data_IF_574608783388
#
_entry.id   IF_574608783388
#
_cell.length_a   1.000
_cell.length_b   1.000
_cell.length_c   1.000
_cell.angle_alpha   90.00
_cell.angle_beta   90.00
_cell.angle_gamma   90.00
#
_symmetry.space_group_name_H-M   'P 1'
#
loop_
_entity.id
_entity.type
_entity.pdbx_description
1 polymer ?
#
# COMPACT_ATOMS: atom_id res chain seq x y z
N UNK A 1 -16.54 -18.11 -10.50
CA UNK A 1 -17.48 -17.92 -11.73
C UNK A 1 -19.42 -17.50 -10.98
N UNK A 2 -19.99 -16.45 -11.23
CA UNK A 2 -20.95 -16.40 -11.03
C UNK A 2 -22.22 -16.79 -11.67
N UNK A 3 -22.75 -17.74 -10.61
CA UNK A 3 -23.80 -18.57 -10.90
C UNK A 3 -24.95 -17.51 -11.94
N UNK A 4 -25.91 -18.45 -12.59
CA UNK A 4 -26.60 -17.70 -13.76
C UNK A 4 -27.37 -16.75 -13.10
N UNK A 5 -28.08 -17.31 -11.75
CA UNK A 5 -29.17 -16.47 -10.55
C UNK A 5 -28.28 -15.57 -10.35
N UNK A 6 -27.10 -15.30 -9.75
CA UNK A 6 -26.22 -14.29 -9.19
C UNK A 6 -26.34 -13.32 -10.33
N UNK A 7 -25.85 -13.83 -11.66
CA UNK A 7 -25.66 -12.68 -12.74
C UNK A 7 -27.08 -12.24 -12.70
N UNK A 8 -28.63 -12.67 -12.87
CA UNK A 8 -29.92 -12.31 -13.05
C UNK A 8 -29.82 -11.58 -11.74
N UNK A 9 -30.01 -11.33 -10.70
CA UNK A 9 -30.05 -10.78 -9.84
C UNK A 9 -29.21 -9.15 -9.93
N UNK A 10 -27.39 -9.58 -9.87
CA UNK A 10 -26.79 -8.29 -10.12
C UNK A 10 -27.58 -7.44 -11.61
N UNK A 11 -27.93 -8.02 -12.39
CA UNK A 11 -28.50 -7.18 -13.69
C UNK A 11 -29.94 -6.37 -13.07
N UNK A 12 -30.60 -7.34 -12.01
CA UNK A 12 -31.99 -6.98 -12.18
C UNK A 12 -31.48 -5.09 -10.73
N UNK A 13 -30.71 -5.44 -10.04
CA UNK A 13 -30.29 -4.44 -9.30
C UNK A 13 -29.67 -3.24 -10.05
N UNK A 14 -28.65 -3.39 -10.71
CA UNK A 14 -28.33 -2.71 -11.74
C UNK A 14 -29.31 -1.58 -12.57
N UNK A 15 -30.34 -2.55 -12.78
CA UNK A 15 -31.43 -1.96 -13.72
C UNK A 15 -32.15 -1.13 -12.63
N UNK A 16 -32.30 -1.76 -11.52
CA UNK A 16 -33.23 -0.45 -10.65
C UNK A 16 -33.01 0.64 -10.04
N UNK A 17 -31.28 0.75 -9.83
CA UNK A 17 -31.06 1.67 -9.46
C UNK A 17 -29.74 2.50 -10.57
N UNK A 18 -30.10 2.74 -11.69
CA UNK A 18 -28.83 2.94 -12.66
C UNK A 18 -28.77 4.33 -13.03
N UNK A 19 -29.76 5.33 -12.71
CA UNK A 19 -29.35 6.39 -12.13
C UNK A 19 -28.85 7.21 -11.03
N UNK A 20 -29.17 5.83 -9.49
CA UNK A 20 -28.38 6.27 -8.38
C UNK A 20 -26.44 5.80 -8.40
N UNK A 21 -26.73 4.89 -9.27
CA UNK A 21 -25.09 4.41 -9.57
C UNK A 21 -24.25 5.29 -9.74
N UNK A 22 -24.43 6.00 -10.74
CA UNK A 22 -23.81 7.24 -11.28
C UNK A 22 -23.18 8.03 -10.11
N UNK A 23 -23.66 8.56 -9.36
CA UNK A 23 -23.43 9.07 -7.84
C UNK A 23 -22.48 8.56 -7.25
N UNK A 24 -21.50 8.55 -6.76
CA UNK A 24 -20.48 7.69 -5.78
C UNK A 24 -21.06 7.91 -4.44
N UNK A 25 -21.63 8.96 -4.17
CA UNK A 25 -21.84 9.63 -2.96
C UNK A 25 -23.16 9.11 -2.50
N UNK A 26 -24.37 8.91 -3.46
CA UNK A 26 -25.47 8.51 -2.69
C UNK A 26 -25.45 7.43 -1.78
N UNK A 27 -26.29 7.88 -0.59
CA UNK A 27 -26.42 6.77 0.56
C UNK A 27 -26.85 5.62 0.00
N UNK A 28 -27.74 5.11 -0.72
CA UNK A 28 -28.42 3.86 -1.40
C UNK A 28 -26.98 3.09 -1.90
N UNK A 29 -26.74 3.71 -2.55
CA UNK A 29 -25.33 2.81 -3.30
C UNK A 29 -24.17 2.55 -2.08
N UNK A 30 -23.73 3.71 -1.40
CA UNK A 30 -23.08 3.14 -0.45
C UNK A 30 -23.70 2.05 0.48
N UNK A 31 -24.85 2.20 0.97
CA UNK A 31 -25.78 0.89 2.12
C UNK A 31 -25.64 -0.21 1.03
N UNK A 32 -25.99 -0.03 0.12
CA UNK A 32 -25.90 -1.71 -0.97
C UNK A 32 -24.22 -2.04 -0.60
N UNK A 33 -23.44 -1.35 -1.27
CA UNK A 33 -22.05 -1.85 -1.68
C UNK A 33 -21.63 -2.59 0.01
N UNK A 34 -22.06 -1.68 1.52
CA UNK A 34 -21.86 -1.98 2.64
C UNK A 34 -22.59 -2.98 2.94
N UNK A 35 -23.97 -3.65 2.67
CA UNK A 35 -24.27 -4.82 2.76
C UNK A 35 -23.71 -6.12 2.25
N UNK A 36 -23.35 -5.69 1.37
CA UNK A 36 -22.65 -7.04 0.33
C UNK A 36 -21.33 -7.33 0.89
N UNK A 37 -20.73 -6.29 1.08
CA UNK A 37 -19.07 -6.49 2.39
C UNK A 37 -19.61 -7.13 3.49
N UNK A 38 -20.85 -7.21 4.48
CA UNK A 38 -21.03 -7.32 5.62
C UNK A 38 -20.96 -9.10 4.97
N UNK A 39 -22.12 -9.41 4.12
CA UNK A 39 -22.42 -10.48 3.46
C UNK A 39 -21.14 -11.42 2.87
N UNK A 40 -20.73 -11.00 2.85
CA UNK A 40 -19.46 -11.60 1.90
C UNK A 40 -18.10 -11.52 2.96
N UNK A 41 -17.87 -10.96 3.64
CA UNK A 41 -16.82 -10.71 4.78
C UNK A 41 -16.39 -12.18 4.86
N UNK A 42 -16.61 -13.00 5.81
CA UNK A 42 -16.01 -14.69 5.77
C UNK A 42 -15.35 -14.95 4.11
N UNK A 43 -15.73 -14.29 3.48
CA UNK A 43 -15.47 -15.33 2.13
C UNK A 43 -13.91 -14.66 1.89
N UNK A 44 -13.53 -13.35 2.55
CA UNK A 44 -12.29 -12.86 2.37
C UNK A 44 -11.33 -13.44 3.87
N UNK A 45 -11.90 -14.54 4.26
CA UNK A 45 -11.15 -15.51 5.57
C UNK A 45 -9.64 -15.10 4.87
N UNK A 46 -8.70 -14.87 5.98
CA UNK A 46 -7.27 -14.86 5.77
C UNK A 46 -6.50 -16.64 5.65
N UNK A 47 -7.23 -17.56 5.93
CA UNK A 47 -7.12 -18.90 6.06
C UNK A 47 -6.70 -19.75 4.55
N UNK A 48 -6.81 -18.46 3.68
CA UNK A 48 -6.16 -18.25 2.12
C UNK A 48 -5.37 -17.47 1.86
N UNK A 49 -3.79 -17.98 2.37
CA UNK A 49 -2.66 -17.10 1.78
C UNK A 49 -2.66 -15.87 0.98
N UNK A 50 -3.22 -14.75 0.62
CA UNK A 50 -3.12 -13.45 0.08
C UNK A 50 -2.86 -12.33 0.75
N UNK A 51 -2.12 -11.89 -0.28
CA UNK A 51 -1.47 -10.31 0.46
C UNK A 51 -1.61 -9.18 -0.35
N UNK A 52 -2.39 -9.37 -1.25
CA UNK A 52 -2.77 -7.75 -2.17
C UNK A 52 -4.49 -8.30 -2.08
N UNK A 53 -5.14 -7.07 -2.29
CA UNK A 53 -6.26 -6.63 -2.38
C UNK A 53 -6.26 -5.65 -3.20
N UNK A 54 -6.90 -5.78 -4.98
CA UNK A 54 -6.53 -5.05 -5.85
C UNK A 54 -8.63 -4.74 -5.68
N UNK A 55 -8.95 -3.23 -5.90
CA UNK A 55 -10.27 -2.76 -6.21
C UNK A 55 -9.67 -1.78 -7.27
N UNK A 56 -9.50 -1.90 -8.56
CA UNK A 56 -9.13 -0.34 -9.41
C UNK A 56 -10.11 0.55 -9.73
N UNK A 57 -9.98 1.52 -9.65
CA UNK A 57 -10.87 2.98 -10.18
C UNK A 57 -10.92 3.46 -8.57
N UNK A 58 -11.93 4.52 -8.83
CA UNK A 58 -12.04 5.18 -7.86
C UNK A 58 -13.53 4.64 -7.24
N UNK A 59 -13.36 4.48 -5.34
CA UNK A 59 -14.36 4.06 -4.29
C UNK A 59 -15.45 5.21 -4.54
N UNK A 60 -15.31 6.29 -5.08
CA UNK A 60 -15.98 7.26 -4.28
C UNK A 60 -16.19 7.84 -2.84
N UNK A 61 -16.58 7.43 -2.42
CA UNK A 61 -16.69 7.43 -0.76
C UNK A 61 -16.48 7.13 0.09
N UNK A 62 -15.81 8.25 1.24
CA UNK A 62 -14.64 7.82 2.28
C UNK A 62 -15.43 6.91 3.36
N UNK A 63 -16.18 6.81 2.91
CA UNK A 63 -17.54 5.50 4.06
C UNK A 63 -16.97 4.37 3.43
N UNK A 64 -17.12 4.24 1.96
CA UNK A 64 -16.49 2.56 1.21
C UNK A 64 -15.26 2.52 1.63
N UNK A 65 -14.34 3.01 1.07
CA UNK A 65 -13.34 3.25 1.33
C UNK A 65 -12.54 2.86 2.93
N UNK A 66 -13.55 3.47 3.92
CA UNK A 66 -12.88 3.14 5.18
C UNK A 66 -13.33 1.63 5.55
N UNK A 67 -14.34 1.46 5.25
CA UNK A 67 -14.86 -0.08 4.95
C UNK A 67 -13.63 -1.50 4.39
N UNK A 68 -13.54 -0.96 3.28
CA UNK A 68 -12.45 -1.79 2.77
C UNK A 68 -10.98 -1.79 2.99
N UNK A 69 -10.49 -0.74 4.29
CA UNK A 69 -9.24 -0.69 4.66
C UNK A 69 -9.63 -1.15 6.33
N UNK A 70 -10.88 -1.15 6.24
CA UNK A 70 -10.93 -1.69 7.55
C UNK A 70 -10.97 -3.50 7.89
N UNK A 71 -11.24 -4.05 6.61
CA UNK A 71 -11.30 -5.22 6.36
C UNK A 71 -9.82 -5.92 5.77
N UNK A 72 -9.30 -4.79 5.00
CA UNK A 72 -7.75 -5.45 4.57
C UNK A 72 -6.83 -5.22 5.95
N UNK A 73 -6.94 -4.03 6.46
CA UNK A 73 -6.26 -4.11 8.20
C UNK A 73 -6.65 -5.99 8.96
N UNK A 74 -7.91 -5.68 9.31
CA UNK A 74 -8.72 -6.94 10.09
C UNK A 74 -7.59 -8.43 9.50
N UNK A 75 -7.51 -8.46 8.09
CA UNK A 75 -7.07 -9.51 7.30
C UNK A 75 -5.80 -9.19 6.85
N UNK A 76 -4.67 -8.79 7.14
CA UNK A 76 -3.68 -7.96 7.33
C UNK A 76 -3.41 -8.40 5.88
N UNK A 77 -3.85 -7.38 5.03
CA UNK A 77 -3.79 -7.56 3.11
C UNK A 77 -3.50 -6.52 3.06
N UNK A 78 -2.76 -5.77 1.67
CA UNK A 78 -2.93 -4.17 1.45
C UNK A 78 -3.74 -3.97 0.64
N UNK A 79 -4.43 -3.21 0.23
CA UNK A 79 -5.72 -2.59 -0.17
C UNK A 79 -4.52 -1.70 -1.50
N UNK A 80 -5.20 -2.10 -2.68
CA UNK A 80 -4.83 -0.96 -3.88
C UNK A 80 -5.56 -0.51 -4.50
N UNK A 81 -6.08 0.75 -4.56
CA UNK A 81 -7.05 1.52 -5.17
C UNK A 81 -6.48 2.59 -6.03
N UNK A 82 -7.26 3.56 -6.60
CA UNK A 82 -6.59 4.36 -7.08
C UNK A 82 -7.83 5.97 -6.96
N UNK A 83 -7.58 6.99 -7.16
CA UNK A 83 -7.94 8.36 -6.31
C UNK A 83 -8.62 8.37 -7.72
N UNK A 84 -9.35 9.53 -8.19
CA UNK A 84 -10.62 10.20 -8.72
C UNK A 84 -9.21 10.11 -10.14
N UNK A 85 -10.28 9.93 -11.67
CA UNK A 85 -9.45 9.93 -12.78
C UNK A 85 -9.49 11.77 -12.96
N UNK A 86 -8.84 12.66 -12.45
CA UNK A 86 -8.64 14.16 -12.78
C UNK A 86 -7.67 14.88 -13.87
N UNK A 87 -7.93 16.18 -13.95
CA UNK A 87 -7.58 16.13 -15.47
C UNK A 87 -5.96 17.35 -15.05
N UNK A 88 -6.02 17.38 -14.13
CA UNK A 88 -4.73 18.64 -13.13
C UNK A 88 -4.43 18.48 -11.52
N UNK A 89 -3.14 18.25 -11.47
CA UNK A 89 -2.27 18.41 -9.97
C UNK A 89 -3.14 18.99 -8.99
N UNK A 90 -3.78 20.22 -9.67
CA UNK A 90 -4.70 21.34 -8.77
C UNK A 90 -5.70 20.49 -8.20
N UNK A 91 -6.56 20.04 -9.13
CA UNK A 91 -7.72 19.38 -9.14
C UNK A 91 -7.22 18.13 -7.78
N UNK A 92 -6.59 17.44 -8.48
CA UNK A 92 -6.34 16.48 -6.82
C UNK A 92 -6.12 16.42 -5.90
N UNK A 93 -5.36 17.60 -5.59
CA UNK A 93 -5.26 18.36 -3.95
C UNK A 93 -6.53 18.99 -3.74
N UNK A 94 -7.67 19.15 -4.60
CA UNK A 94 -8.66 20.25 -3.88
C UNK A 94 -9.79 19.10 -3.76
N UNK A 95 -9.81 18.28 -4.66
CA UNK A 95 -10.76 17.10 -4.31
C UNK A 95 -10.16 16.02 -2.91
N UNK A 96 -9.19 16.05 -3.29
CA UNK A 96 -8.36 14.95 -2.23
C UNK A 96 -8.89 15.63 -0.83
N UNK A 97 -8.69 16.92 -0.53
CA UNK A 97 -9.00 17.60 0.69
C UNK A 97 -10.18 17.64 1.05
N UNK A 98 -11.05 18.04 0.12
CA UNK A 98 -12.88 17.86 0.07
C UNK A 98 -13.51 16.43 0.41
N UNK A 99 -12.85 15.63 -0.09
CA UNK A 99 -13.22 14.08 0.40
C UNK A 99 -13.00 13.25 2.03
N UNK A 100 -11.59 14.10 2.32
CA UNK A 100 -11.39 14.04 3.99
C UNK A 100 -10.74 12.41 3.56
N UNK A 101 -10.15 11.95 2.68
CA UNK A 101 -9.32 10.76 2.92
C UNK A 101 -8.19 10.65 3.61
N UNK A 102 -8.22 11.68 4.12
CA UNK A 102 -6.54 11.68 5.10
C UNK A 102 -6.89 11.73 6.64
N UNK A 103 -6.13 10.86 6.98
CA UNK A 103 -5.85 10.48 8.82
C UNK A 103 -4.98 9.57 9.49
N UNK A 104 -5.45 9.48 10.68
CA UNK A 104 -4.41 8.94 11.44
C UNK A 104 -4.93 8.03 11.87
N UNK A 105 -6.07 6.96 11.17
CA UNK A 105 -6.80 6.10 11.74
C UNK A 105 -5.72 4.41 10.72
N UNK A 106 -5.03 4.05 12.09
CA UNK A 106 -4.42 2.85 11.52
C UNK A 106 -4.50 1.87 10.42
N UNK A 107 -6.27 1.66 10.33
CA UNK A 107 -6.24 0.66 9.31
C UNK A 107 -6.05 1.47 7.81
N UNK A 108 -5.90 2.49 7.53
CA UNK A 108 -5.68 3.88 6.55
C UNK A 108 -3.89 3.03 5.79
N UNK A 109 -3.48 2.33 7.38
CA UNK A 109 -2.11 1.58 6.59
C UNK A 109 -1.97 0.68 5.88
N UNK A 110 -3.04 0.05 5.61
CA UNK A 110 -3.23 -1.28 4.60
C UNK A 110 -3.78 -0.41 3.60
N UNK A 111 -3.85 1.17 2.79
CA UNK A 111 -3.89 1.25 2.16
C UNK A 111 -2.96 1.97 0.96
N UNK A 112 -3.24 1.37 -0.26
CA UNK A 112 -1.96 2.35 -1.30
C UNK A 112 -3.40 2.61 -1.92
N UNK A 113 -3.27 3.82 -2.40
CA UNK A 113 -3.70 4.86 -3.00
C UNK A 113 -3.27 5.62 -4.65
N UNK A 114 -3.30 4.96 -5.43
CA UNK A 114 -2.71 5.23 -6.84
C UNK A 114 -3.01 6.67 -7.35
N UNK A 115 -2.81 8.13 -7.51
CA UNK A 115 -3.04 8.86 -8.85
C UNK A 115 -3.08 8.80 -9.43
N UNK A 116 -3.06 9.62 -10.55
CA UNK A 116 -2.40 10.37 -11.96
C UNK A 116 -2.56 8.99 -12.97
N UNK A 117 -3.82 9.03 -13.81
CA UNK A 117 -4.35 7.52 -14.26
C UNK A 117 -3.38 7.48 -15.24
N UNK A 118 -2.76 6.13 -15.82
CA UNK A 118 -2.35 5.75 -16.84
C UNK A 118 -3.37 5.78 -18.60
N UNK A 119 -2.38 6.08 -19.39
CA UNK A 119 -2.81 6.28 -21.02
C UNK A 119 -3.06 4.38 -20.91
N UNK A 120 -4.04 4.08 -21.49
CA UNK A 120 -4.24 2.43 -21.63
C UNK A 120 -3.97 2.60 -23.13
N UNK A 121 -4.66 3.69 -23.60
CA UNK A 121 -4.93 3.50 -25.50
C UNK A 121 -5.69 4.79 -25.72
N UNK A 122 -4.71 5.40 -26.61
CA UNK A 122 -5.05 6.23 -27.58
C UNK A 122 -6.30 6.36 -28.10
N UNK A 123 -6.97 7.57 -28.01
CA UNK A 123 -8.43 7.41 -29.72
C UNK A 123 -7.92 7.04 -30.76
N UNK A 124 -8.90 6.82 -31.21
CA UNK A 124 -9.31 6.20 -32.15
C UNK A 124 -10.13 7.22 -32.98
N UNK A 125 -9.71 8.16 -33.62
CA UNK A 125 -10.14 9.04 -35.01
C UNK A 125 -11.13 8.76 -35.86
N UNK A 126 -10.96 7.45 -36.38
CA UNK A 126 -11.25 6.96 -37.25
C UNK A 126 -13.27 6.37 -37.36
N UNK A 127 -13.09 5.93 -35.74
CA UNK A 127 -14.40 6.08 -35.22
C UNK A 127 -15.32 6.52 -34.42
N UNK A 128 -14.82 7.97 -34.26
CA UNK A 128 -15.15 9.03 -33.97
C UNK A 128 -14.94 9.08 -32.56
N UNK A 129 -13.80 8.62 -31.80
CA UNK A 129 -13.55 9.26 -30.07
C UNK A 129 -12.97 10.32 -30.34
N UNK A 130 -13.66 11.14 -29.25
CA UNK A 130 -13.19 12.21 -28.84
C UNK A 130 -11.58 12.42 -27.63
N UNK A 131 -12.15 11.04 -26.90
CA UNK A 131 -11.08 11.04 -26.05
C UNK A 131 -9.80 9.91 -25.57
N UNK A 132 -8.57 9.73 -25.24
CA UNK A 132 -8.08 8.63 -24.95
C UNK A 132 -8.72 7.93 -23.60
N UNK A 133 -7.93 6.74 -24.19
CA UNK A 133 -8.69 5.67 -22.95
C UNK A 133 -7.91 5.86 -22.28
N UNK A 134 -7.82 6.33 -20.76
CA UNK A 134 -7.17 6.42 -19.35
C UNK A 134 -7.81 5.13 -18.51
N UNK A 135 -6.48 4.31 -17.78
CA UNK A 135 -7.13 3.08 -17.01
C UNK A 135 -6.46 3.48 -15.72
N UNK A 136 -7.20 2.94 -14.76
CA UNK A 136 -6.62 2.97 -13.07
C UNK A 136 -4.81 2.37 -13.14
N UNK A 137 -4.00 2.98 -12.33
CA UNK A 137 -2.19 2.92 -11.97
C UNK A 137 -2.39 1.76 -10.93
N UNK A 138 -3.54 1.53 -10.68
CA UNK A 138 -3.86 0.18 -9.23
C UNK A 138 -3.18 -1.15 -9.89
N UNK A 139 -4.06 -1.46 -10.63
CA UNK A 139 -3.83 -2.66 -11.38
C UNK A 139 -2.26 -2.75 -11.74
N UNK A 140 -1.78 -2.09 -12.61
CA UNK A 140 -0.22 -2.15 -12.93
C UNK A 140 0.97 -2.37 -11.91
N UNK A 141 1.03 -1.02 -10.98
CA UNK A 141 1.49 -1.22 -9.52
C UNK A 141 1.24 -2.10 -8.99
N UNK A 142 0.16 -2.90 -8.90
CA UNK A 142 -0.33 -4.61 -8.12
C UNK A 142 0.60 -5.50 -8.55
N UNK A 143 0.94 -5.77 -9.55
CA UNK A 143 1.79 -6.34 -10.67
C UNK A 143 3.07 -6.49 -10.43
N UNK A 144 3.27 -5.48 -10.76
CA UNK A 144 4.59 -5.13 -10.29
C UNK A 144 5.36 -5.25 -8.51
N UNK A 145 4.47 -4.96 -7.74
CA UNK A 145 4.38 -5.24 -6.50
C UNK A 145 4.30 -6.38 -6.01
N UNK A 146 3.16 -7.58 -6.90
CA UNK A 146 3.90 -8.92 -6.73
C UNK A 146 4.81 -9.44 -7.35
N UNK A 147 5.55 -8.82 -8.36
CA UNK A 147 6.69 -9.17 -8.96
C UNK A 147 8.09 -8.79 -7.91
N UNK A 148 7.86 -8.59 -6.99
CA UNK A 148 9.12 -7.36 -6.43
C UNK A 148 8.84 -7.88 -5.16
N UNK A 149 10.36 -8.09 -4.25
CA UNK A 149 10.37 -8.43 -2.72
C UNK A 149 9.45 -7.98 -1.98
N UNK A 150 8.94 -8.10 -0.57
CA UNK A 150 8.00 -7.71 0.06
C UNK A 150 8.71 -6.22 0.86
N UNK A 151 9.89 -6.24 1.32
CA UNK A 151 10.56 -5.02 1.73
C UNK A 151 10.88 -3.99 0.79
N UNK A 152 10.74 -4.87 -0.57
CA UNK A 152 11.29 -3.24 -1.85
C UNK A 152 9.88 -2.65 -2.38
N UNK A 153 10.99 -1.49 -1.92
CA UNK A 153 9.49 -0.51 -2.40
C UNK A 153 9.51 -0.52 -3.78
N UNK A 154 8.30 -0.18 -4.57
CA UNK A 154 8.34 -0.17 -6.00
C UNK A 154 7.83 1.02 -6.51
N UNK A 155 8.74 1.89 -6.18
CA UNK A 155 8.77 3.10 -6.38
C UNK A 155 10.58 3.59 -7.75
N UNK A 156 10.25 4.78 -8.29
CA UNK A 156 11.21 5.22 -9.20
C UNK A 156 11.75 4.21 -9.87
N UNK A 157 12.70 5.08 -10.71
CA UNK A 157 13.18 4.01 -12.23
C UNK A 157 13.65 2.61 -12.10
N UNK A 158 14.36 2.59 -11.15
CA UNK A 158 14.93 0.99 -10.89
C UNK A 158 13.85 -0.25 -11.13
N UNK A 159 12.83 0.21 -9.94
CA UNK A 159 11.47 -0.60 -9.34
C UNK A 159 10.57 -0.30 -9.70
N UNK A 160 10.07 1.27 -9.82
CA UNK A 160 8.71 1.40 -10.13
C UNK A 160 8.22 1.35 -11.42
N UNK A 161 9.42 1.46 -12.01
CA UNK A 161 8.98 1.80 -13.42
C UNK A 161 8.00 0.74 -14.24
N UNK A 162 6.61 0.96 -15.05
CA UNK A 162 5.95 -0.11 -15.41
C UNK A 162 6.19 -0.37 -17.29
N UNK A 163 6.38 -1.67 -17.44
CA UNK A 163 6.34 -1.98 -18.82
C UNK A 163 5.30 -1.79 -19.63
N UNK A 164 4.80 -1.26 -20.89
CA UNK A 164 3.81 -1.27 -21.92
C UNK A 164 2.85 -0.20 -21.38
N UNK A 165 3.11 0.63 -20.70
CA UNK A 165 2.48 1.78 -20.44
C UNK A 165 3.45 2.85 -21.23
N UNK A 166 2.77 4.21 -21.81
CA UNK A 166 3.23 4.94 -23.12
C UNK A 166 3.17 6.27 -21.95
N UNK A 167 2.25 6.80 -21.18
CA UNK A 167 2.38 8.08 -20.68
C UNK A 167 1.28 7.84 -19.53
N UNK A 168 1.03 8.53 -18.80
CA UNK A 168 -0.37 9.11 -18.04
C UNK A 168 -1.02 10.36 -18.07
N UNK A 169 -2.11 10.40 -17.33
CA UNK A 169 -3.02 11.73 -17.50
C UNK A 169 -2.63 12.92 -17.55
N UNK A 170 -1.84 13.64 -16.67
CA UNK A 170 -1.01 14.90 -17.16
C UNK A 170 0.62 14.53 -16.33
N UNK A 171 1.40 15.58 -16.96
CA UNK A 171 2.62 15.63 -16.34
C UNK A 171 3.08 16.10 -14.99
N UNK A 172 3.72 15.57 -13.57
CA UNK A 172 3.91 15.96 -12.57
C UNK A 172 5.21 17.07 -12.52
N UNK A 173 5.23 17.60 -12.02
CA UNK A 173 5.94 18.67 -11.80
C UNK A 173 7.02 18.29 -10.16
N UNK A 174 7.97 18.35 -9.53
CA UNK A 174 8.85 18.37 -8.46
C UNK A 174 7.95 18.63 -7.34
N UNK A 175 7.67 19.68 -6.98
CA UNK A 175 6.52 20.44 -6.22
C UNK A 175 5.46 19.57 -5.67
N UNK A 176 4.54 19.43 -7.08
CA UNK A 176 3.44 18.84 -7.31
C UNK A 176 3.69 16.94 -6.96
N UNK A 177 4.66 16.13 -7.44
CA UNK A 177 4.70 15.07 -6.64
C UNK A 177 4.87 14.73 -5.34
N UNK A 178 5.75 15.70 -4.53
CA UNK A 178 6.07 16.21 -3.08
C UNK A 178 4.56 16.20 -2.46
N UNK A 179 3.79 17.28 -3.24
CA UNK A 179 2.63 17.72 -2.85
C UNK A 179 1.35 16.54 -2.42
N UNK A 180 1.38 15.96 -3.36
CA UNK A 180 0.61 14.65 -3.53
C UNK A 180 1.32 13.24 -2.46
N UNK A 181 2.61 13.02 -2.41
CA UNK A 181 3.35 12.30 -1.97
C UNK A 181 2.88 12.60 -0.42
N UNK A 182 2.61 14.33 0.09
CA UNK A 182 2.69 14.31 1.45
C UNK A 182 0.95 13.68 1.83
N UNK A 183 0.24 13.73 1.13
CA UNK A 183 -1.47 13.37 1.27
C UNK A 183 -1.43 12.08 1.69
N UNK A 184 -0.52 11.05 1.14
CA UNK A 184 -0.46 9.31 1.08
C UNK A 184 -0.38 9.26 0.37
N UNK A 185 -0.70 9.71 -1.27
CA UNK A 185 -0.98 8.91 -2.70
C UNK A 185 0.17 8.44 -3.27
N UNK A 186 0.16 7.95 -4.00
CA UNK A 186 1.02 7.38 -5.10
C UNK A 186 0.93 7.94 -5.92
N UNK A 187 1.79 8.97 -6.56
CA UNK A 187 2.04 9.66 -7.51
C UNK A 187 2.62 8.56 -8.83
N UNK A 188 1.68 8.89 -9.97
CA UNK A 188 2.19 8.02 -11.19
C UNK A 188 2.52 9.04 -12.03
N UNK A 189 4.13 8.90 -12.57
CA UNK A 189 4.85 9.93 -13.40
C UNK A 189 5.70 9.69 -14.48
N UNK A 190 5.11 10.55 -15.39
CA UNK A 190 6.61 10.61 -16.63
C UNK A 190 7.90 10.58 -16.60
N UNK A 191 8.55 10.07 -15.62
CA UNK A 191 9.98 10.52 -15.79
C UNK A 191 10.79 9.41 -16.26
N UNK A 192 12.21 10.08 -16.81
CA UNK A 192 13.55 9.56 -17.38
C UNK A 192 12.71 8.84 -18.91
N UNK A 193 11.66 8.93 -19.77
CA UNK A 193 11.07 8.27 -20.32
C UNK A 193 10.72 6.92 -20.26
N UNK A 194 9.92 6.83 -19.13
CA UNK A 194 9.32 6.10 -18.57
C UNK A 194 8.43 6.03 -17.10
N UNK A 195 6.93 5.22 -17.26
CA UNK A 195 5.71 5.87 -16.64
C UNK A 195 6.70 4.41 -15.12
N UNK A 196 6.02 5.24 -14.12
CA UNK A 196 6.48 4.76 -12.96
C UNK A 196 5.76 5.35 -11.79
N UNK A 197 5.72 4.61 -10.56
CA UNK A 197 5.47 5.04 -9.53
C UNK A 197 6.38 5.66 -8.65
N UNK A 198 6.04 6.87 -7.92
CA UNK A 198 7.14 7.84 -7.20
C UNK A 198 6.78 8.13 -6.31
N UNK A 199 6.17 6.65 -5.28
CA UNK A 199 5.82 6.90 -3.49
C UNK A 199 5.95 5.50 -3.14
N UNK A 200 6.33 5.97 -1.66
CA UNK A 200 6.35 4.53 -0.73
C UNK A 200 5.03 4.98 -0.08
N UNK A 201 4.46 5.64 0.20
CA UNK A 201 3.45 6.08 1.00
C UNK A 201 2.24 4.97 1.09
N UNK A 202 1.41 4.86 2.34
CA UNK A 202 0.04 4.17 2.85
C UNK A 202 -0.53 5.37 2.70
N UNK A 203 -1.69 5.13 2.72
CA UNK A 203 -3.05 6.54 3.05
C UNK A 203 -2.61 6.90 4.51
N UNK A 204 -2.66 6.23 5.61
CA UNK A 204 -2.00 6.82 6.56
C UNK A 204 -1.21 8.11 6.96
N UNK A 205 -1.53 9.32 8.07
CA UNK A 205 -1.25 10.38 7.47
C UNK A 205 -1.09 11.02 9.09
N UNK A 206 -0.45 9.69 10.13
CA UNK A 206 -0.25 9.82 11.23
C UNK A 206 1.47 10.53 11.74
N UNK A 207 1.81 9.98 12.93
CA UNK A 207 3.67 10.22 12.75
C UNK A 207 4.03 8.77 13.23
N UNK A 208 3.88 7.92 12.52
CA UNK A 208 4.09 6.67 12.48
C UNK A 208 5.09 6.43 11.19
N UNK A 209 6.37 6.73 10.73
CA UNK A 209 7.30 6.57 9.51
C UNK A 209 6.63 4.76 9.27
N UNK A 210 6.84 4.08 10.03
CA UNK A 210 6.63 2.68 9.50
C UNK A 210 5.01 2.49 9.24
N UNK A 211 4.23 2.45 9.79
CA UNK A 211 2.89 2.83 9.51
C UNK A 211 2.61 3.64 8.06
N UNK A 212 3.24 4.60 7.58
CA UNK A 212 3.26 5.69 6.59
C UNK A 212 3.84 4.78 4.74
N UNK A 213 4.68 3.74 5.45
CA UNK A 213 5.22 2.83 4.37
C UNK A 213 5.08 1.53 4.56
N UNK A 214 4.39 1.48 3.05
CA UNK A 214 3.89 0.25 2.58
C UNK A 214 4.29 -1.15 2.64
N UNK A 215 5.67 -1.36 2.14
CA UNK A 215 6.79 -2.54 2.17
C UNK A 215 7.05 -2.78 4.07
N UNK A 216 7.20 -1.56 4.54
CA UNK A 216 6.94 -2.11 6.29
C UNK A 216 6.08 -2.51 6.72
N UNK A 217 4.56 -1.82 6.53
CA UNK A 217 2.98 -2.58 6.14
C UNK A 217 3.03 -4.16 6.03
N UNK A 218 3.60 -4.31 4.82
CA UNK A 218 3.57 -5.68 4.30
C UNK A 218 4.41 -7.10 5.02
N UNK A 219 5.26 -6.16 5.39
CA UNK A 219 6.34 -7.39 5.73
C UNK A 219 6.02 -7.75 7.63
N UNK A 220 5.46 -6.81 8.11
CA UNK A 220 4.85 -6.53 9.63
C UNK A 220 3.52 -7.38 9.77
N UNK A 221 3.04 -7.60 8.22
CA UNK A 221 1.81 -8.19 8.56
C UNK A 221 1.86 -9.87 7.78
N UNK A 222 2.97 -10.31 6.85
CA UNK A 222 3.12 -11.32 6.72
C UNK A 222 4.36 -11.73 7.78
N UNK A 223 4.51 -11.43 8.75
CA UNK A 223 5.10 -11.93 9.94
C UNK A 223 4.02 -12.59 10.71
N UNK A 224 3.10 -11.32 10.78
CA UNK A 224 2.08 -11.14 11.95
C UNK A 224 1.34 -12.83 11.36
N UNK A 225 0.96 -13.00 10.08
CA UNK A 225 -0.37 -13.99 9.57
C UNK A 225 0.86 -15.37 9.84
N UNK A 226 2.05 -15.55 9.32
CA UNK A 226 3.00 -16.47 9.75
C UNK A 226 2.46 -16.93 11.38
N UNK A 227 3.62 -16.36 12.14
CA UNK A 227 3.21 -16.49 13.18
C UNK A 227 1.98 -17.11 13.96
N UNK A 228 0.79 -16.50 13.72
CA UNK A 228 -0.20 -16.61 13.39
C UNK A 228 -1.12 -17.80 13.61
N UNK A 229 -0.51 -18.20 12.20
CA UNK A 229 -1.43 -19.38 11.51
C UNK A 229 -0.20 -20.86 12.10
N UNK A 230 0.94 -20.48 12.34
CA UNK A 230 1.72 -21.41 13.17
C UNK A 230 1.99 -21.79 14.69
N UNK A 231 1.06 -20.67 15.28
CA UNK A 231 0.64 -20.44 16.65
C UNK A 231 -0.62 -21.40 16.90
N UNK A 232 -1.56 -21.09 15.90
CA UNK A 232 -2.66 -21.57 15.60
C UNK A 232 -3.13 -23.08 15.86
N UNK A 233 -2.02 -23.86 14.67
CA UNK A 233 -1.68 -24.98 14.26
C UNK A 233 -1.40 -25.44 15.98
N UNK A 234 -0.21 -24.59 16.75
CA UNK A 234 -0.02 -25.15 18.50
C UNK A 234 -1.40 -24.89 19.22
N UNK A 235 -2.51 -25.01 19.17
CA UNK A 235 -3.20 -24.22 19.78
C UNK A 235 -3.64 -25.62 20.79
N UNK A 236 -3.90 -25.46 22.10
CA UNK A 236 -4.21 -26.72 23.11
C UNK A 236 -2.94 -27.30 23.60
N UNK A 237 -2.00 -27.42 23.45
CA UNK A 237 -0.74 -27.71 23.53
C UNK A 237 -0.51 -27.57 25.34
N UNK A 238 -0.16 -29.10 26.21
CA UNK A 238 0.00 -28.12 27.62
C UNK A 238 1.24 -27.53 27.48
N UNK A 239 1.49 -26.43 27.88
CA UNK A 239 2.30 -25.51 28.40
C UNK A 239 3.18 -26.09 29.86
N UNK A 240 4.82 -26.12 28.65
CA UNK A 240 5.73 -26.60 29.55
C UNK A 240 6.90 -26.04 29.32
N UNK A 241 7.80 -26.16 30.01
CA UNK A 241 9.29 -25.79 29.70
C UNK A 241 9.41 -26.21 28.23
N UNK A 242 9.01 -27.53 28.21
CA UNK A 242 9.98 -27.95 26.75
C UNK A 242 9.12 -27.44 25.43
N UNK A 243 7.80 -26.74 25.72
CA UNK A 243 6.70 -26.63 24.63
C UNK A 243 7.31 -25.09 24.51
N UNK A 244 7.82 -24.21 25.43
CA UNK A 244 8.13 -22.74 25.30
C UNK A 244 9.68 -22.77 24.52
N UNK A 245 10.23 -23.84 24.76
CA UNK A 245 12.13 -23.88 24.05
C UNK A 245 11.65 -24.24 22.68
N UNK A 246 10.49 -25.13 22.78
CA UNK A 246 10.81 -25.46 21.23
C UNK A 246 10.02 -24.47 20.30
N UNK A 247 9.25 -23.74 20.93
CA UNK A 247 8.49 -22.81 20.10
C UNK A 247 9.22 -21.41 19.82
N UNK A 248 10.18 -21.10 21.27
CA UNK A 248 11.53 -20.36 20.47
C UNK A 248 12.10 -20.42 19.57
N UNK A 249 12.60 -21.72 19.32
CA UNK A 249 13.66 -22.54 18.72
C UNK A 249 13.03 -22.10 16.71
N UNK A 250 11.32 -22.66 17.15
CA UNK A 250 11.06 -22.44 15.53
C UNK A 250 11.13 -20.96 15.34
N UNK A 251 10.08 -20.01 16.13
CA UNK A 251 10.08 -18.83 16.11
C UNK A 251 11.63 -17.95 15.18
N UNK A 252 12.55 -18.30 15.86
CA UNK A 252 13.87 -17.91 15.88
C UNK A 252 14.20 -18.24 14.63
N UNK A 253 14.14 -19.51 13.80
CA UNK A 253 14.67 -20.39 13.09
C UNK A 253 13.92 -19.38 12.03
N UNK A 254 12.69 -18.86 11.65
CA UNK A 254 11.42 -18.53 10.90
C UNK A 254 12.59 -17.16 10.63
N UNK A 255 12.50 -16.28 11.82
CA UNK A 255 13.18 -15.00 11.69
C UNK A 255 14.52 -14.60 11.12
N UNK A 256 15.16 -15.71 11.17
CA UNK A 256 16.23 -16.00 10.52
C UNK A 256 15.93 -15.97 9.51
N UNK A 257 15.44 -16.64 8.85
CA UNK A 257 15.17 -17.31 7.58
C UNK A 257 14.78 -15.97 6.86
N UNK A 258 14.39 -15.10 7.60
CA UNK A 258 13.93 -14.07 6.45
C UNK A 258 15.07 -12.95 7.15
N UNK A 259 15.56 -12.84 7.63
CA UNK A 259 16.97 -11.92 8.12
C UNK A 259 17.93 -11.88 7.17
N UNK A 260 18.31 -10.57 6.68
CA UNK A 260 19.36 -9.87 6.29
C UNK A 260 19.40 -9.20 4.74
N UNK A 261 20.28 -8.38 4.15
CA UNK A 261 20.81 -8.12 3.25
C UNK A 261 19.99 -7.51 2.36
N UNK A 262 18.90 -9.44 1.76
CA UNK A 262 18.25 -8.89 0.40
C UNK A 262 16.87 -10.01 0.79
N UNK A 263 16.92 -9.67 2.27
CA UNK A 263 15.51 -10.81 2.83
C UNK A 263 14.72 -9.29 3.47
N UNK A 264 13.95 -9.63 4.20
CA UNK A 264 12.64 -8.92 4.72
C UNK A 264 12.60 -8.01 5.85
N UNK A 265 13.69 -8.77 6.73
CA UNK A 265 14.01 -7.72 7.52
C UNK A 265 15.56 -7.41 7.68
N UNK A 266 16.18 -6.33 8.76
CA UNK A 266 17.26 -6.23 9.04
C UNK A 266 17.74 -6.86 10.14
N UNK A 267 17.02 -6.35 11.02
CA UNK A 267 17.08 -7.55 12.34
C UNK A 267 16.43 -8.07 13.27
N UNK A 268 16.04 -8.85 14.18
CA UNK A 268 15.02 -8.83 14.97
C UNK A 268 15.49 -9.34 16.62
N UNK A 269 14.86 -9.17 17.59
CA UNK A 269 14.80 -9.87 18.62
C UNK A 269 13.95 -10.39 19.34
N UNK A 270 13.65 -11.63 19.65
CA UNK A 270 12.51 -11.93 20.63
C UNK A 270 12.41 -11.82 22.17
N UNK A 271 11.74 -11.05 22.53
CA UNK A 271 11.72 -10.60 23.96
C UNK A 271 10.70 -11.16 24.68
N UNK A 272 10.00 -11.63 24.62
CA UNK A 272 9.09 -12.45 25.89
C UNK A 272 8.48 -13.42 24.62
N UNK A 273 8.29 -14.81 24.85
CA UNK A 273 7.71 -15.85 24.89
C UNK A 273 7.33 -16.71 26.33
N UNK A 274 6.27 -16.59 27.14
CA UNK A 274 6.17 -16.72 28.34
C UNK A 274 4.36 -16.82 28.40
N UNK A 275 3.79 -17.91 29.30
CA UNK A 275 2.50 -18.03 29.55
C UNK A 275 1.73 -16.96 30.49
N UNK A 276 0.66 -16.33 30.10
CA UNK A 276 0.23 -15.03 30.88
C UNK A 276 0.21 -15.34 32.65
N UNK A 277 0.50 -14.47 33.03
CA UNK A 277 0.42 -14.93 34.70
C UNK A 277 -0.86 -14.60 35.55
N UNK A 278 -1.90 -14.07 34.83
CA UNK A 278 -3.53 -13.67 34.76
C UNK A 278 -4.13 -14.98 34.24
N UNK A 279 -4.13 -15.46 33.39
CA UNK A 279 -4.42 -16.21 32.50
C UNK A 279 -3.53 -17.45 31.78
N UNK A 280 -3.73 -18.39 32.45
CA UNK A 280 -2.98 -19.24 32.47
C UNK A 280 -3.14 -20.36 30.49
N UNK A 281 -4.48 -19.48 30.12
CA UNK A 281 -4.74 -20.11 28.74
C UNK A 281 -4.36 -19.55 27.27
N UNK A 282 -3.51 -17.92 28.08
CA UNK A 282 -3.18 -16.96 27.16
C UNK A 282 -1.55 -17.39 26.86
N UNK A 283 -1.06 -17.21 25.99
CA UNK A 283 0.47 -16.83 25.97
C UNK A 283 0.81 -15.48 25.23
N UNK A 284 2.14 -15.12 26.12
CA UNK A 284 2.15 -13.29 25.33
C UNK A 284 3.70 -14.03 24.66
N UNK A 285 3.74 -13.48 23.23
CA UNK A 285 4.89 -13.51 22.49
C UNK A 285 4.92 -11.46 22.09
N UNK A 286 6.52 -11.52 22.64
CA UNK A 286 6.68 -10.68 22.19
C UNK A 286 8.02 -10.32 21.25
N UNK A 287 8.27 -9.26 19.62
CA UNK A 287 8.99 -9.71 19.25
C UNK A 287 9.15 -8.28 18.44
N UNK A 288 10.60 -7.55 18.64
CA UNK A 288 10.93 -6.33 18.45
C UNK A 288 11.68 -6.94 16.43
N UNK A 289 11.36 -5.83 15.61
CA UNK A 289 11.80 -6.16 14.80
C UNK A 289 12.22 -4.98 14.03
N UNK A 290 13.89 -4.75 13.25
CA UNK A 290 13.85 -3.85 12.34
C UNK A 290 13.65 -4.12 10.82
N UNK A 291 12.71 -3.13 10.23
CA UNK A 291 12.57 -3.22 8.93
C UNK A 291 13.42 -2.99 7.98
N UNK A 292 13.72 -2.99 7.31
CA UNK A 292 14.16 -1.80 6.01
C UNK A 292 13.22 -0.30 5.46
N UNK A 293 13.90 0.48 5.81
CA UNK A 293 13.25 1.58 5.04
C UNK A 293 13.61 1.96 3.63
N UNK A 294 13.05 2.70 2.80
CA UNK A 294 13.79 3.24 1.38
C UNK A 294 14.48 4.62 1.48
N UNK A 295 15.24 5.00 1.26
CA UNK A 295 16.05 5.99 0.94
C UNK A 295 15.46 7.05 -0.04
N UNK A 296 14.82 8.24 0.59
CA UNK A 296 13.91 8.95 0.25
C UNK A 296 14.86 9.78 -1.07
N UNK A 297 16.05 10.53 0.00
CA UNK A 297 16.40 11.79 -0.10
C UNK A 297 18.02 11.51 0.02
N UNK A 298 18.84 12.06 -1.06
CA UNK A 298 20.18 11.82 -0.73
C UNK A 298 20.61 13.67 -0.47
N UNK A 299 21.65 13.83 0.68
CA UNK A 299 22.65 14.90 0.87
C UNK A 299 24.17 14.68 0.24
N UNK A 300 24.40 15.16 -1.18
CA UNK A 300 25.92 15.40 -1.39
C UNK A 300 26.36 16.66 -0.93
N UNK A 301 27.46 16.26 -0.48
CA UNK A 301 28.43 17.26 0.57
C UNK A 301 29.24 17.27 -0.30
N UNK A 302 30.02 18.35 -0.93
CA UNK A 302 31.25 18.66 -1.71
C UNK A 302 31.89 19.50 -1.30
N UNK A 303 33.14 18.83 -0.90
CA UNK A 303 34.26 20.19 -0.58
C UNK A 303 35.90 20.15 -1.59
N UNK A 304 35.79 21.21 -1.73
CA UNK A 304 36.90 21.24 -3.11
C UNK A 304 37.56 21.83 -2.62
N UNK A 305 39.06 21.51 -2.43
CA UNK A 305 40.70 22.58 -1.77
C UNK A 305 41.31 22.93 -2.90
N UNK A 306 41.84 23.70 -2.92
CA UNK A 306 42.90 24.40 -4.02
C UNK A 306 44.37 23.88 -3.59
N UNK A 307 44.81 23.68 -4.56
CA UNK A 307 46.11 22.53 -4.34
C UNK A 307 47.19 23.37 -3.51
N UNK A 308 47.72 23.18 -2.59
CA UNK A 308 48.97 23.13 -1.92
C UNK A 308 49.58 25.27 -1.35
N UNK A 309 48.68 25.60 -1.43
CA UNK A 309 48.50 27.03 -0.57
C UNK A 309 47.16 26.85 0.44
N UNK A 310 47.82 27.51 1.70
CA UNK A 310 47.06 27.53 3.17
C UNK A 310 45.47 28.77 3.17
N UNK A 311 45.75 28.88 2.24
CA UNK A 311 44.13 29.30 2.05
C UNK A 311 42.70 28.66 1.74
N UNK A 312 42.14 28.87 2.57
CA UNK A 312 41.07 28.23 2.67
C UNK A 312 40.02 28.75 1.74
N UNK A 313 39.83 28.28 0.73
CA UNK A 313 38.10 28.57 -0.03
C UNK A 313 37.55 27.26 0.34
N UNK A 314 36.75 27.22 1.34
CA UNK A 314 35.59 26.06 1.43
C UNK A 314 34.34 26.71 0.81
N UNK A 315 33.87 25.79 -0.39
CA UNK A 315 32.69 26.13 -0.90
C UNK A 315 31.52 24.60 -0.60
N UNK A 316 30.70 24.54 0.21
CA UNK A 316 29.90 23.70 0.64
C UNK A 316 28.84 23.66 -0.66
N UNK A 317 28.21 22.70 -1.24
CA UNK A 317 27.20 22.71 -1.62
C UNK A 317 25.92 21.44 -1.74
N UNK A 318 25.19 21.86 -0.49
CA UNK A 318 24.04 20.80 -0.41
C UNK A 318 22.70 20.76 -1.62
N UNK A 319 22.73 19.62 -1.98
CA UNK A 319 21.87 18.87 -2.74
C UNK A 319 20.92 18.47 -2.00
N UNK A 320 19.61 18.55 -1.53
CA UNK A 320 18.81 18.28 -0.92
C UNK A 320 17.14 17.79 -1.81
N UNK A 321 16.86 16.87 -1.80
CA UNK A 321 15.69 16.52 -2.44
C UNK A 321 14.71 16.98 -2.00
N UNK A 322 14.60 17.15 -0.68
CA UNK A 322 13.33 17.26 0.18
C UNK A 322 13.67 19.10 0.39
N UNK A 323 12.77 19.47 -0.27
CA UNK A 323 12.52 20.93 -0.11
C UNK A 323 10.64 20.81 -0.38
#
# INVERSE_FOLDING_TARGET
RNTESQKVKNITIVNAEMDQLTDLDNPVFIDYISNELKHNFDRLDLRRNYSLLVIPGYLGSNAILDKWGKIAHSNKVMLLTDFQDLETPDDVVDVFFNADHSGGDIYKSNIIMTCNWLLGRQKVVQVGEEDNLYVPGSSALAGKIYSTLMSQVVAGKKFGGLNDVESVRFDLKKSEISEIERMGLVPMVNEYSKVMAFSAKTLFNGDNLGLQTYSVVRVFDYISKVLFDFLNRRAFENWTTRTEADLRSQIVKFLDSIQGPTRLIEKFRVMRIEQDPNQKDRVLLDIHITPYFPAKSFVIQLEGRKGEEPEEANWESQYSQDK
#
